data_IF_742289940892
#
_entry.id   IF_742289940892
#
_cell.length_a   1.000
_cell.length_b   1.000
_cell.length_c   1.000
_cell.angle_alpha   90.00
_cell.angle_beta   90.00
_cell.angle_gamma   90.00
#
_symmetry.space_group_name_H-M   'P 1'
#
loop_
_entity.id
_entity.type
_entity.pdbx_description
1 polymer ?
#
# COMPACT_ATOMS: atom_id res chain seq x y z
N UNK A 1 -12.24 24.18 -4.37
CA UNK A 1 -12.99 23.06 -5.09
C UNK A 1 -11.60 21.89 -4.76
N UNK A 2 -12.18 20.82 -4.26
CA UNK A 2 -11.53 19.48 -4.03
C UNK A 2 -10.49 19.30 -5.38
N UNK A 3 -9.41 18.72 -5.09
CA UNK A 3 -8.28 18.41 -5.73
C UNK A 3 -8.78 17.49 -6.53
N UNK A 4 -8.05 17.36 -7.99
CA UNK A 4 -8.55 16.27 -9.02
C UNK A 4 -7.87 14.95 -8.11
N UNK A 5 -8.51 13.60 -8.19
CA UNK A 5 -7.61 12.66 -7.40
C UNK A 5 -6.94 12.01 -8.47
N UNK A 6 -5.66 12.09 -8.30
CA UNK A 6 -4.33 11.40 -8.92
C UNK A 6 -4.14 10.12 -8.37
N UNK A 7 -4.09 9.23 -9.10
CA UNK A 7 -3.49 7.75 -8.96
C UNK A 7 -2.79 7.43 -9.64
N UNK A 8 -1.92 6.31 -8.96
CA UNK A 8 -0.94 5.37 -9.61
C UNK A 8 -0.87 3.96 -9.36
N UNK A 9 -1.44 3.10 -10.60
CA UNK A 9 -1.59 1.98 -10.74
C UNK A 9 -0.43 1.54 -10.40
N UNK A 10 0.16 0.32 -9.65
CA UNK A 10 0.94 -0.55 -9.98
C UNK A 10 0.34 -1.91 -9.75
N UNK A 11 0.20 -2.01 -11.29
CA UNK A 11 0.56 -3.46 -12.40
C UNK A 11 1.85 -3.21 -13.13
N UNK A 12 2.83 -4.12 -11.62
CA UNK A 12 3.86 -4.33 -12.82
C UNK A 12 3.66 -5.54 -13.27
N UNK A 13 4.13 -5.42 -14.90
CA UNK A 13 4.28 -6.28 -15.71
C UNK A 13 5.43 -6.96 -15.49
N UNK A 14 6.10 -8.67 -15.54
CA UNK A 14 7.19 -9.17 -15.35
C UNK A 14 7.55 -9.70 -16.71
N UNK A 15 8.11 -8.70 -17.51
CA UNK A 15 7.79 -9.76 -18.65
C UNK A 15 9.84 -10.38 -18.60
N UNK A 16 9.65 -11.62 -18.84
CA UNK A 16 10.63 -12.69 -19.21
C UNK A 16 11.61 -12.18 -20.26
N UNK A 17 12.66 -12.55 -20.30
CA UNK A 17 13.42 -11.98 -21.51
C UNK A 17 14.36 -13.48 -21.64
N UNK A 18 14.91 -13.65 -22.79
CA UNK A 18 16.07 -14.80 -22.64
C UNK A 18 17.21 -13.89 -22.66
N UNK A 19 18.47 -14.78 -21.89
CA UNK A 19 19.54 -14.11 -21.36
C UNK A 19 20.19 -13.38 -22.63
N UNK A 20 21.09 -12.33 -22.06
CA UNK A 20 21.70 -11.48 -22.99
C UNK A 20 20.18 -10.63 -23.95
N UNK A 21 19.25 -10.54 -24.41
CA UNK A 21 18.66 -10.30 -25.21
C UNK A 21 17.16 -9.35 -24.43
N UNK A 22 16.39 -8.35 -25.60
CA UNK A 22 15.61 -7.21 -24.70
C UNK A 22 14.49 -7.55 -25.67
N UNK A 23 14.57 -8.14 -26.93
CA UNK A 23 13.50 -8.61 -27.42
C UNK A 23 11.63 -9.29 -27.06
N UNK A 24 11.11 -8.54 -26.74
CA UNK A 24 9.42 -8.89 -26.31
C UNK A 24 9.30 -10.11 -26.99
N UNK A 25 9.43 -11.48 -26.21
CA UNK A 25 8.70 -12.37 -27.21
C UNK A 25 7.47 -12.85 -26.02
N UNK A 26 6.21 -12.69 -27.14
CA UNK A 26 4.89 -12.54 -26.45
C UNK A 26 4.75 -14.15 -25.67
N UNK A 27 4.97 -15.19 -26.32
CA UNK A 27 5.10 -16.40 -26.11
C UNK A 27 5.80 -17.27 -25.08
N UNK A 28 6.63 -16.16 -24.86
CA UNK A 28 8.14 -16.88 -23.89
C UNK A 28 7.77 -16.69 -22.27
N UNK A 29 7.67 -17.98 -22.08
CA UNK A 29 7.43 -18.41 -20.45
C UNK A 29 6.46 -17.15 -20.14
N UNK A 30 5.76 -16.65 -18.87
CA UNK A 30 5.06 -16.28 -18.57
C UNK A 30 4.76 -14.55 -19.22
N UNK A 31 5.12 -14.26 -20.21
CA UNK A 31 4.68 -13.15 -21.36
C UNK A 31 3.31 -13.25 -22.10
N UNK A 32 2.67 -13.99 -22.39
CA UNK A 32 1.27 -14.21 -22.53
C UNK A 32 0.83 -13.89 -21.23
N UNK A 33 0.66 -13.91 -20.24
CA UNK A 33 0.01 -13.79 -19.07
C UNK A 33 0.17 -12.20 -18.39
N UNK A 34 1.93 -11.99 -18.75
CA UNK A 34 1.92 -10.80 -18.15
C UNK A 34 1.82 -9.87 -19.20
N UNK A 35 1.70 -9.88 -20.66
CA UNK A 35 1.22 -9.08 -21.36
C UNK A 35 -0.53 -8.70 -21.53
N UNK A 36 -1.07 -10.05 -21.51
CA UNK A 36 -2.39 -9.82 -20.80
C UNK A 36 -2.93 -9.07 -19.39
N UNK A 37 -1.91 -9.29 -18.64
CA UNK A 37 -2.14 -8.18 -17.14
C UNK A 37 -2.09 -6.78 -17.69
N UNK A 38 -1.05 -6.62 -18.07
CA UNK A 38 -1.01 -4.91 -18.54
C UNK A 38 -1.61 -4.54 -19.46
N UNK A 39 -2.61 -5.07 -20.54
CA UNK A 39 -3.42 -4.97 -21.70
C UNK A 39 -4.70 -4.72 -20.68
N UNK A 40 -5.28 -5.71 -19.85
CA UNK A 40 -6.49 -5.65 -19.17
C UNK A 40 -6.46 -3.87 -18.26
N UNK A 41 -5.20 -3.55 -17.58
CA UNK A 41 -5.15 -2.99 -16.37
C UNK A 41 -4.76 -1.41 -17.59
N UNK A 42 -4.78 -1.24 -18.57
CA UNK A 42 -4.95 -0.05 -19.08
C UNK A 42 -6.25 0.31 -19.95
N UNK A 43 -6.70 -1.21 -20.75
CA UNK A 43 -8.01 -1.03 -21.28
C UNK A 43 -9.04 -0.80 -19.77
N UNK A 44 -8.54 -1.29 -19.01
CA UNK A 44 -9.84 -1.07 -18.02
C UNK A 44 -9.98 0.60 -17.56
N UNK A 45 -8.64 0.94 -17.28
CA UNK A 45 -8.44 2.14 -17.42
C UNK A 45 -8.82 3.27 -18.63
N UNK A 46 -8.48 3.07 -19.52
CA UNK A 46 -9.11 3.47 -21.20
C UNK A 46 -10.11 3.65 -21.02
N UNK A 47 -11.06 2.70 -20.85
CA UNK A 47 -12.47 2.51 -21.11
C UNK A 47 -13.39 3.27 -19.78
N UNK A 48 -12.74 3.83 -19.11
CA UNK A 48 -13.65 4.21 -17.75
C UNK A 48 -13.58 5.70 -18.07
N UNK A 49 -14.66 6.08 -18.37
CA UNK A 49 -15.04 7.54 -18.79
C UNK A 49 -14.87 8.85 -17.36
N UNK A 50 -14.78 8.27 -16.67
CA UNK A 50 -14.26 9.17 -15.36
C UNK A 50 -13.07 9.06 -15.12
N UNK A 51 -11.96 8.19 -15.57
CA UNK A 51 -10.24 8.29 -15.90
C UNK A 51 -9.94 8.77 -16.96
N UNK A 52 -8.67 10.03 -16.74
CA UNK A 52 -7.94 10.11 -17.70
C UNK A 52 -6.40 9.60 -17.71
N UNK A 53 -5.79 8.77 -18.00
CA UNK A 53 -4.24 8.42 -18.16
C UNK A 53 -3.74 9.34 -18.40
N UNK A 54 -2.95 9.98 -17.50
CA UNK A 54 -1.93 11.03 -17.92
C UNK A 54 -0.25 10.68 -18.20
N UNK A 55 -0.08 9.27 -17.56
CA UNK A 55 1.22 8.74 -17.63
C UNK A 55 1.60 6.98 -17.79
N UNK A 56 2.35 6.28 -18.54
CA UNK A 56 3.24 5.31 -18.47
C UNK A 56 4.64 5.34 -18.69
N UNK A 57 4.51 5.35 -16.58
CA UNK A 57 6.03 5.30 -16.99
C UNK A 57 6.81 3.27 -16.96
N UNK A 58 7.60 3.78 -17.46
CA UNK A 58 8.35 2.03 -18.19
C UNK A 58 9.75 2.37 -17.51
N UNK A 59 10.14 1.35 -16.73
CA UNK A 59 11.34 0.87 -16.38
C UNK A 59 11.67 -0.59 -16.42
N UNK A 60 13.26 -0.34 -17.49
CA UNK A 60 13.63 -1.71 -17.71
C UNK A 60 14.46 -2.12 -16.97
N UNK A 61 14.91 -3.12 -16.56
CA UNK A 61 15.44 -3.96 -15.80
C UNK A 61 17.09 -5.08 -16.18
N UNK A 62 18.02 -5.40 -15.60
CA UNK A 62 18.67 -6.49 -15.81
C UNK A 62 19.27 -7.01 -14.47
N UNK A 63 19.01 -8.63 -14.81
CA UNK A 63 19.97 -9.17 -13.23
C UNK A 63 21.18 -9.07 -13.40
N UNK A 64 21.81 -8.86 -11.63
CA UNK A 64 22.95 -8.77 -11.84
C UNK A 64 24.00 -9.65 -11.72
N UNK A 65 24.12 -9.66 -13.12
CA UNK A 65 25.15 -10.39 -14.11
C UNK A 65 26.15 -9.85 -15.38
N UNK A 66 27.23 -10.35 -15.05
CA UNK A 66 27.92 -9.62 -16.03
C UNK A 66 28.69 -8.27 -15.96
N UNK A 67 28.74 -7.32 -17.02
CA UNK A 67 29.30 -5.85 -16.82
C UNK A 67 27.90 -4.67 -16.73
N UNK A 68 28.60 -3.58 -15.92
CA UNK A 68 27.73 -2.77 -15.87
C UNK A 68 27.64 -2.55 -16.85
N UNK A 69 28.20 -2.18 -17.88
CA UNK A 69 27.71 -1.71 -19.39
C UNK A 69 26.56 -1.98 -20.05
N UNK A 70 27.19 -3.69 -19.74
CA UNK A 70 26.29 -4.68 -20.54
C UNK A 70 24.74 -4.36 -19.91
N UNK A 71 24.76 -4.34 -18.94
CA UNK A 71 23.14 -4.58 -17.91
C UNK A 71 22.48 -2.97 -17.95
N UNK A 72 23.29 -1.99 -18.48
CA UNK A 72 22.64 -0.78 -18.60
C UNK A 72 22.33 -1.01 -20.24
N UNK A 73 22.34 -1.34 -20.73
CA UNK A 73 22.14 -1.89 -22.38
C UNK A 73 21.07 -2.59 -22.18
N UNK A 74 21.04 -3.30 -21.70
CA UNK A 74 19.84 -4.35 -21.51
C UNK A 74 18.37 -3.65 -20.69
N UNK A 75 18.81 -3.11 -19.79
CA UNK A 75 17.94 -2.06 -18.97
C UNK A 75 17.40 -1.00 -19.95
N UNK A 76 18.05 -0.36 -21.03
CA UNK A 76 17.42 0.89 -21.87
C UNK A 76 17.08 -0.17 -22.79
N UNK A 77 17.30 -1.29 -23.62
CA UNK A 77 16.70 -1.83 -24.40
C UNK A 77 15.34 -2.43 -23.69
N UNK A 78 15.17 -3.14 -23.26
CA UNK A 78 13.91 -3.80 -22.39
C UNK A 78 12.93 -2.90 -21.96
N UNK A 79 13.43 -1.66 -21.47
CA UNK A 79 12.28 -0.42 -21.21
C UNK A 79 11.63 0.22 -22.85
N UNK A 80 12.72 0.09 -23.72
CA UNK A 80 12.43 0.39 -24.99
C UNK A 80 11.51 -0.51 -25.38
N UNK A 81 11.87 -1.73 -25.31
CA UNK A 81 11.10 -2.75 -26.41
C UNK A 81 9.19 -2.87 -25.90
N UNK A 82 9.21 -2.53 -24.16
CA UNK A 82 8.06 -2.23 -23.58
C UNK A 82 7.12 -1.51 -24.21
N UNK A 83 7.82 0.12 -24.25
CA UNK A 83 7.25 1.27 -24.85
C UNK A 83 6.43 1.03 -26.25
N UNK A 84 7.99 0.55 -27.14
CA UNK A 84 7.41 0.08 -28.41
C UNK A 84 6.27 -1.08 -28.85
N UNK A 85 6.45 -1.35 -27.91
CA UNK A 85 4.67 -2.68 -27.98
C UNK A 85 3.69 -2.07 -27.58
N UNK A 86 3.44 -1.57 -26.03
CA UNK A 86 2.76 -0.63 -25.75
C UNK A 86 2.50 0.40 -27.06
N UNK A 87 3.20 1.25 -27.45
CA UNK A 87 2.64 2.05 -28.62
C UNK A 87 1.87 1.61 -29.67
N UNK A 88 2.61 -0.05 -30.30
CA UNK A 88 1.85 -0.50 -30.95
C UNK A 88 0.15 -1.02 -30.34
N UNK A 89 -0.29 -1.21 -28.96
CA UNK A 89 -1.33 -1.43 -29.32
C UNK A 89 -2.49 -0.53 -28.29
N UNK A 90 -1.64 0.57 -28.09
CA UNK A 90 -2.69 1.70 -27.62
C UNK A 90 -1.94 3.17 -28.49
N UNK A 91 -2.69 4.29 -28.85
CA UNK A 91 -2.89 5.88 -29.32
C UNK A 91 -2.43 7.22 -28.63
N UNK A 92 -1.40 6.20 -26.99
CA UNK A 92 -0.89 7.07 -26.27
C UNK A 92 0.08 7.95 -27.15
N UNK A 93 -0.18 9.55 -26.80
CA UNK A 93 0.59 10.52 -27.13
C UNK A 93 2.03 10.09 -26.93
N UNK A 94 2.90 10.40 -27.31
CA UNK A 94 4.76 10.22 -27.37
C UNK A 94 5.09 10.51 -26.01
N UNK A 95 4.90 12.02 -25.56
CA UNK A 95 5.14 12.16 -24.26
C UNK A 95 4.42 12.15 -22.87
N UNK A 96 3.24 11.05 -23.06
CA UNK A 96 3.46 10.40 -21.91
C UNK A 96 3.43 9.03 -21.99
N UNK A 97 4.63 8.37 -22.55
CA UNK A 97 5.31 7.34 -22.23
C UNK A 97 6.63 8.17 -21.91
N UNK A 98 6.85 7.73 -20.20
CA UNK A 98 8.49 7.81 -19.97
C UNK A 98 9.44 6.50 -19.21
N UNK A 99 10.38 7.14 -20.02
CA UNK A 99 11.44 5.71 -19.92
C UNK A 99 12.23 5.73 -18.98
N UNK A 100 12.82 5.05 -17.65
CA UNK A 100 13.26 5.10 -16.78
C UNK A 100 14.50 3.34 -17.16
N UNK A 101 15.55 3.85 -16.66
CA UNK A 101 16.65 2.80 -16.83
C UNK A 101 16.96 2.15 -15.52
N UNK A 102 16.27 1.51 -15.30
CA UNK A 102 16.40 0.68 -13.61
C UNK A 102 17.89 -0.05 -13.00
N UNK A 103 18.81 -0.23 -14.12
CA UNK A 103 20.15 -0.88 -14.31
C UNK A 103 19.94 -2.53 -13.93
N UNK A 104 20.81 -2.89 -12.63
CA UNK A 104 20.70 -4.08 -12.05
C UNK A 104 19.61 -4.16 -11.11
N UNK A 105 18.53 -5.21 -11.15
CA UNK A 105 17.87 -5.19 -9.94
C UNK A 105 17.69 -5.65 -9.08
N UNK A 106 18.57 -5.03 -8.13
CA UNK A 106 18.90 -5.08 -6.79
C UNK A 106 17.79 -5.62 -5.27
N UNK A 107 16.96 -4.63 -5.89
CA UNK A 107 15.53 -4.60 -5.21
C UNK A 107 14.87 -5.93 -5.69
N UNK A 108 14.76 -6.23 -6.67
CA UNK A 108 14.09 -7.61 -7.33
C UNK A 108 14.85 -8.66 -6.41
N UNK A 109 16.31 -8.47 -6.26
CA UNK A 109 16.88 -9.58 -5.92
C UNK A 109 16.89 -9.98 -4.12
N UNK A 110 16.49 -9.05 -3.35
CA UNK A 110 16.43 -8.91 -2.52
C UNK A 110 15.06 -9.46 -2.03
N UNK A 111 13.58 -8.75 -2.55
CA UNK A 111 12.30 -9.39 -2.61
C UNK A 111 12.85 -10.93 -2.68
N UNK A 112 13.46 -11.34 -3.79
CA UNK A 112 13.18 -12.61 -4.02
C UNK A 112 14.17 -13.49 -3.41
N UNK A 113 15.47 -13.21 -2.88
CA UNK A 113 15.70 -13.87 -1.75
C UNK A 113 14.96 -13.95 0.04
N UNK A 114 14.07 -12.97 -0.29
CA UNK A 114 13.11 -13.58 1.47
C UNK A 114 11.62 -14.22 0.95
N UNK A 115 11.96 -15.39 -0.25
CA UNK A 115 11.08 -16.03 -0.18
C UNK A 115 11.59 -17.44 -0.95
N UNK A 116 13.03 -17.06 -0.90
CA UNK A 116 13.71 -18.86 -1.67
C UNK A 116 14.86 -19.11 -0.41
N UNK A 117 14.47 -20.82 -0.18
CA UNK A 117 15.61 -20.80 0.53
C UNK A 117 16.69 -21.60 -0.02
N UNK A 118 17.83 -20.92 0.61
CA UNK A 118 19.43 -20.75 0.20
C UNK A 118 20.47 -21.42 1.07
N UNK A 119 21.37 -21.74 1.02
CA UNK A 119 22.57 -21.96 1.74
C UNK A 119 23.15 -20.17 1.72
N UNK A 120 24.01 -19.90 2.73
CA UNK A 120 24.67 -18.25 2.87
C UNK A 120 23.65 -17.32 2.23
N UNK A 121 22.44 -17.53 2.58
CA UNK A 121 21.01 -16.37 2.58
C UNK A 121 21.99 -14.81 3.09
N UNK A 122 21.64 -15.08 4.33
CA UNK A 122 22.40 -14.43 5.26
C UNK A 122 23.63 -13.30 4.73
N UNK A 123 24.79 -13.98 4.59
CA UNK A 123 25.87 -13.45 3.77
C UNK A 123 25.82 -12.50 2.54
N UNK A 124 25.14 -13.70 1.62
CA UNK A 124 24.49 -12.24 0.63
C UNK A 124 23.66 -11.60 1.02
N UNK A 125 22.75 -11.29 1.87
CA UNK A 125 22.06 -9.87 1.78
C UNK A 125 23.04 -9.01 2.41
N UNK A 126 24.30 -9.59 3.36
CA UNK A 126 25.15 -8.31 4.10
C UNK A 126 25.47 -7.88 2.49
N UNK A 127 26.27 -9.04 1.97
CA UNK A 127 26.85 -8.07 1.20
C UNK A 127 26.20 -7.23 -0.10
N UNK A 128 25.01 -7.61 -0.34
CA UNK A 128 24.28 -6.49 -0.51
C UNK A 128 23.88 -4.89 0.11
N UNK A 129 23.69 -5.55 1.48
CA UNK A 129 23.53 -4.08 1.96
C UNK A 129 24.86 -3.19 2.34
N UNK A 130 25.85 -4.09 2.78
CA UNK A 130 27.19 -2.88 3.07
C UNK A 130 27.85 -3.08 2.01
N UNK A 131 27.91 -3.70 0.58
CA UNK A 131 28.71 -3.10 -0.64
C UNK A 131 28.19 -2.43 -1.81
N UNK A 132 28.69 -1.25 -1.63
CA UNK A 132 28.13 -0.32 -3.05
C UNK A 132 28.56 -1.00 -3.95
N UNK A 133 27.75 -0.86 -5.46
CA UNK A 133 27.36 -1.54 -6.99
C UNK A 133 28.58 -1.51 -7.42
N UNK A 134 29.21 -0.09 -7.43
CA UNK A 134 30.40 0.41 -8.05
C UNK A 134 32.05 0.05 -7.03
N UNK A 135 31.85 -0.35 -6.25
CA UNK A 135 32.57 -1.23 -5.17
C UNK A 135 33.12 -2.55 -5.44
N UNK A 136 32.64 -3.36 -6.45
CA UNK A 136 32.15 -4.60 -6.73
C UNK A 136 31.64 -5.88 -5.67
N UNK A 137 30.30 -5.43 -5.74
CA UNK A 137 29.05 -5.78 -5.21
C UNK A 137 29.03 -7.55 -5.76
N UNK A 138 28.83 -7.32 -6.98
CA UNK A 138 28.72 -8.43 -7.78
C UNK A 138 30.23 -9.33 -8.01
N UNK A 139 30.95 -9.05 -7.51
CA UNK A 139 32.65 -9.93 -7.37
C UNK A 139 32.34 -10.50 -6.16
N UNK A 140 31.91 -9.40 -4.78
CA UNK A 140 31.99 -10.46 -3.39
C UNK A 140 31.21 -11.22 -3.69
N UNK A 141 29.60 -11.12 -4.11
CA UNK A 141 29.03 -12.43 -4.32
C UNK A 141 29.57 -13.93 -5.26
N UNK A 142 30.01 -13.39 -6.32
CA UNK A 142 30.71 -15.04 -7.65
C UNK A 142 32.41 -15.21 -6.04
N UNK A 143 32.73 -14.70 -5.31
CA UNK A 143 33.36 -15.32 -4.48
C UNK A 143 33.34 -15.44 -3.28
N UNK A 144 32.07 -15.25 -2.29
CA UNK A 144 31.30 -16.19 -1.34
C UNK A 144 31.29 -17.10 -1.73
N UNK A 145 31.84 -18.14 -0.75
CA UNK A 145 32.24 -19.25 -0.20
C UNK A 145 32.05 -20.49 -1.87
N UNK A 146 33.07 -20.07 -2.77
CA UNK A 146 33.71 -20.53 -4.22
C UNK A 146 33.03 -20.05 -5.00
N UNK A 147 31.79 -19.09 -4.56
CA UNK A 147 30.34 -18.82 -6.13
C UNK A 147 29.58 -20.09 -6.01
N UNK A 148 29.47 -20.85 -4.99
CA UNK A 148 28.30 -21.66 -4.94
C UNK A 148 27.04 -20.56 -4.90
N UNK A 149 26.65 -19.90 -3.43
CA UNK A 149 25.45 -19.24 -3.66
C UNK A 149 25.14 -18.50 -5.21
N UNK A 150 26.41 -17.53 -5.52
CA UNK A 150 26.20 -16.59 -6.85
C UNK A 150 25.47 -17.55 -7.75
N UNK A 151 26.30 -19.06 -7.77
CA UNK A 151 25.88 -19.94 -9.06
C UNK A 151 23.98 -20.61 -8.90
N UNK A 152 23.47 -20.78 -7.58
CA UNK A 152 22.46 -20.85 -7.18
C UNK A 152 21.02 -19.33 -7.44
N UNK A 153 21.88 -18.43 -6.92
CA UNK A 153 21.25 -17.32 -7.81
C UNK A 153 21.19 -17.08 -9.18
N UNK A 154 22.02 -17.27 -9.80
CA UNK A 154 22.35 -17.03 -11.54
C UNK A 154 21.29 -18.02 -11.84
N UNK A 155 20.68 -19.45 -11.40
CA UNK A 155 19.96 -20.25 -11.91
C UNK A 155 18.68 -20.41 -11.64
N UNK A 156 18.39 -19.57 -10.82
CA UNK A 156 17.10 -19.85 -10.16
C UNK A 156 16.36 -18.88 -9.75
N UNK A 157 16.89 -17.49 -9.72
CA UNK A 157 16.23 -16.18 -9.13
C UNK A 157 16.49 -15.20 -10.35
N UNK A 158 18.27 -15.03 -10.83
CA UNK A 158 18.26 -14.18 -11.79
C UNK A 158 17.46 -14.13 -13.23
N UNK A 159 16.68 -15.02 -13.80
CA UNK A 159 16.18 -15.18 -14.77
C UNK A 159 14.60 -14.39 -14.57
N UNK A 160 14.64 -14.38 -13.13
CA UNK A 160 12.64 -13.32 -13.01
C UNK A 160 13.19 -12.12 -12.69
N UNK A 161 14.47 -11.56 -12.52
CA UNK A 161 14.63 -10.35 -12.29
C UNK A 161 14.85 -9.54 -13.98
N UNK A 162 14.99 -9.80 -14.62
CA UNK A 162 15.22 -9.47 -16.35
C UNK A 162 13.48 -8.89 -16.75
N UNK A 163 13.09 -8.23 -16.02
CA UNK A 163 11.79 -7.15 -15.88
C UNK A 163 11.93 -5.96 -16.51
N UNK A 164 10.69 -5.61 -17.37
CA UNK A 164 10.18 -4.18 -17.75
C UNK A 164 8.56 -4.24 -17.08
N UNK A 165 8.88 -2.90 -16.21
CA UNK A 165 7.40 -2.90 -15.40
C UNK A 165 7.22 -1.58 -15.96
N UNK A 166 5.89 -1.16 -16.01
CA UNK A 166 4.89 -0.23 -16.48
C UNK A 166 3.92 0.50 -15.11
N UNK A 167 4.14 1.35 -14.91
CA UNK A 167 3.09 1.52 -14.06
C UNK A 167 2.42 3.37 -14.78
N UNK A 168 1.11 3.44 -14.30
CA UNK A 168 0.34 3.87 -14.93
C UNK A 168 -0.25 4.90 -14.10
N UNK A 169 -0.07 6.14 -14.06
CA UNK A 169 -0.44 7.52 -13.43
C UNK A 169 -1.94 7.62 -14.31
N UNK A 170 -2.93 8.19 -13.53
CA UNK A 170 -4.04 8.76 -14.19
C UNK A 170 -4.88 9.17 -13.07
N UNK A 171 -5.72 10.61 -13.57
CA UNK A 171 -6.67 11.36 -12.91
C UNK A 171 -7.94 10.46 -12.60
N UNK A 172 -8.24 10.98 -11.65
CA UNK A 172 -9.91 10.24 -11.14
C UNK A 172 -11.04 12.21 -11.38
N UNK A 173 -11.71 12.01 -12.35
CA UNK A 173 -12.69 13.21 -11.75
C UNK A 173 -13.46 13.34 -10.37
N UNK A 174 -13.69 14.21 -10.29
CA UNK A 174 -14.72 14.59 -8.91
C UNK A 174 -15.96 14.02 -9.25
N UNK A 175 -17.18 13.10 -8.31
CA UNK A 175 -17.82 12.86 -8.12
C UNK A 175 -19.13 13.37 -7.24
N UNK A 176 -19.96 13.37 -7.98
CA UNK A 176 -21.01 14.51 -7.06
C UNK A 176 -21.49 13.22 -5.90
N UNK A 177 -22.73 13.32 -4.85
CA UNK A 177 -23.09 12.46 -4.04
C UNK A 177 -23.65 11.20 -4.35
N UNK A 178 -24.75 11.50 -6.08
CA UNK A 178 -25.17 10.48 -6.52
C UNK A 178 -24.27 9.25 -7.43
N UNK A 179 -23.26 9.83 -8.06
CA UNK A 179 -22.55 9.19 -8.50
C UNK A 179 -21.46 8.34 -7.69
N UNK A 180 -21.39 9.51 -6.43
CA UNK A 180 -20.22 8.30 -5.34
C UNK A 180 -21.23 7.30 -4.40
N UNK A 181 -22.49 7.60 -4.59
CA UNK A 181 -22.91 6.06 -3.82
C UNK A 181 -22.99 4.72 -4.58
N UNK A 182 -22.92 4.88 -6.11
CA UNK A 182 -22.42 4.15 -7.62
C UNK A 182 -21.11 3.44 -7.11
N UNK A 183 -19.92 4.73 -7.21
CA UNK A 183 -19.26 4.05 -7.23
C UNK A 183 -18.15 3.65 -6.07
N UNK A 184 -18.85 4.21 -4.58
CA UNK A 184 -18.20 3.04 -3.20
C UNK A 184 -18.66 1.65 -3.78
N UNK A 185 -19.48 1.20 -4.43
CA UNK A 185 -20.07 0.10 -4.45
C UNK A 185 -18.78 -0.92 -5.38
N UNK A 186 -18.67 -0.61 -6.12
CA UNK A 186 -17.78 -0.69 -7.66
C UNK A 186 -16.35 -0.81 -7.68
N UNK A 187 -15.54 0.59 -7.22
CA UNK A 187 -14.38 1.00 -7.35
C UNK A 187 -14.63 2.21 -6.46
N UNK A 188 -14.37 1.90 -4.73
CA UNK A 188 -14.31 2.34 -3.76
C UNK A 188 -13.00 3.30 -3.68
N UNK A 189 -11.49 2.45 -4.51
CA UNK A 189 -10.32 3.00 -4.48
C UNK A 189 -10.37 4.23 -5.36
N UNK A 190 -11.29 4.69 -6.69
CA UNK A 190 -11.67 5.61 -7.21
C UNK A 190 -12.50 7.02 -6.41
N UNK A 191 -12.75 7.11 -4.91
CA UNK A 191 -13.35 7.81 -4.53
C UNK A 191 -12.16 9.12 -3.77
N UNK A 192 -12.43 9.94 -3.56
CA UNK A 192 -12.04 10.99 -2.23
C UNK A 192 -12.33 10.08 -0.84
N UNK A 193 -11.72 10.26 0.16
CA UNK A 193 -11.84 10.54 1.27
C UNK A 193 -13.20 11.20 1.93
N UNK A 194 -13.15 12.56 1.26
CA UNK A 194 -14.32 13.43 1.14
C UNK A 194 -15.55 12.97 0.75
N UNK A 195 -15.81 12.29 -0.77
CA UNK A 195 -16.61 11.91 -1.41
C UNK A 195 -17.06 10.74 -0.61
N UNK A 196 -15.96 9.74 -0.07
CA UNK A 196 -16.29 8.97 1.05
C UNK A 196 -17.43 9.19 2.10
N UNK A 197 -17.38 10.39 2.74
CA UNK A 197 -17.89 11.39 3.83
C UNK A 197 -19.18 11.51 3.59
N UNK A 198 -19.11 11.92 2.31
CA UNK A 198 -20.31 13.10 1.44
C UNK A 198 -21.21 11.44 1.57
N UNK A 199 -21.11 10.41 0.88
CA UNK A 199 -21.73 9.24 0.93
C UNK A 199 -22.36 8.79 2.58
N UNK A 200 -21.26 8.92 3.32
CA UNK A 200 -21.97 8.09 4.69
C UNK A 200 -22.61 8.78 5.75
N UNK A 201 -22.72 10.66 5.31
CA UNK A 201 -23.24 11.18 6.02
C UNK A 201 -24.70 11.40 5.57
N UNK A 202 -24.94 10.04 4.41
CA UNK A 202 -26.42 10.12 4.30
C UNK A 202 -26.67 8.59 4.74
N UNK A 203 -26.11 7.92 5.31
CA UNK A 203 -26.66 7.26 6.52
C UNK A 203 -26.74 7.55 7.74
N UNK A 204 -27.37 6.97 8.10
CA UNK A 204 -27.75 7.50 10.05
C UNK A 204 -26.24 6.71 10.49
N UNK A 205 -25.65 7.52 11.91
CA UNK A 205 -24.85 7.52 12.37
C UNK A 205 -24.64 6.30 13.15
N UNK A 206 -24.00 5.23 13.37
CA UNK A 206 -23.71 4.02 13.55
C UNK A 206 -24.63 2.75 12.79
N UNK A 207 -25.41 3.29 12.03
CA UNK A 207 -25.90 2.18 10.63
C UNK A 207 -24.62 1.83 10.06
N UNK A 208 -25.00 0.01 9.88
CA UNK A 208 -24.11 -0.68 9.61
C UNK A 208 -23.44 0.06 8.18
N UNK A 209 -24.12 0.35 7.64
CA UNK A 209 -23.80 1.27 6.36
C UNK A 209 -22.60 2.04 6.48
N UNK A 210 -23.35 3.37 7.46
CA UNK A 210 -22.22 4.25 7.52
C UNK A 210 -20.61 3.86 7.90
N UNK A 211 -20.64 3.01 8.66
CA UNK A 211 -19.66 1.92 9.20
C UNK A 211 -18.88 1.43 8.09
N UNK A 212 -19.46 0.30 6.92
CA UNK A 212 -18.70 -0.22 6.21
C UNK A 212 -18.02 0.68 4.79
N UNK A 213 -18.48 2.13 5.28
CA UNK A 213 -17.65 2.72 4.69
C UNK A 213 -16.30 3.33 5.12
N UNK A 214 -16.57 3.59 6.54
CA UNK A 214 -15.07 4.01 6.90
C UNK A 214 -14.38 2.82 7.28
N UNK A 215 -14.84 1.33 7.04
CA UNK A 215 -14.28 0.23 7.36
C UNK A 215 -13.13 0.37 5.92
N UNK A 216 -14.17 0.49 4.82
CA UNK A 216 -13.04 1.10 3.20
C UNK A 216 -12.71 2.09 3.11
N UNK A 217 -12.80 3.22 3.69
CA UNK A 217 -12.23 4.39 4.02
C UNK A 217 -10.39 4.29 4.21
N UNK A 218 -10.64 3.38 5.51
CA UNK A 218 -9.47 3.35 6.28
C UNK A 218 -8.24 2.32 6.04
N UNK A 219 -9.02 1.24 4.73
CA UNK A 219 -8.10 0.31 4.21
C UNK A 219 -7.67 1.16 2.69
N UNK A 220 -8.04 1.90 2.30
CA UNK A 220 -8.18 2.64 1.13
C UNK A 220 -7.02 3.77 1.69
N UNK A 221 -6.97 4.89 2.92
CA UNK A 221 -6.18 5.19 3.17
C UNK A 221 -5.86 5.08 4.35
N UNK A 222 -4.98 3.96 4.60
CA UNK A 222 -4.15 3.70 5.75
C UNK A 222 -3.52 4.92 6.83
N UNK A 223 -3.04 6.34 6.45
CA UNK A 223 -2.11 7.23 6.87
C UNK A 223 -3.27 8.20 7.30
N UNK A 224 -4.49 8.28 6.43
CA UNK A 224 -5.16 9.01 7.18
C UNK A 224 -5.67 8.60 8.70
N UNK A 225 -5.57 10.01 9.34
CA UNK A 225 -5.76 10.24 11.02
C UNK A 225 -7.48 10.13 10.54
N UNK A 226 -8.07 11.15 10.18
CA UNK A 226 -9.87 11.18 10.61
C UNK A 226 -10.03 9.48 9.81
N UNK A 227 -9.70 9.23 9.01
CA UNK A 227 -10.12 7.27 8.85
C UNK A 227 -9.72 6.68 9.50
N UNK A 228 -8.77 6.43 10.12
CA UNK A 228 -8.77 5.84 11.38
C UNK A 228 -9.18 6.25 12.71
N UNK A 229 -9.70 7.14 12.97
CA UNK A 229 -10.23 7.89 14.07
C UNK A 229 -12.01 6.96 13.89
N UNK A 230 -12.39 7.34 13.11
CA UNK A 230 -13.63 7.01 12.59
C UNK A 230 -13.59 5.66 12.41
N UNK A 231 -12.53 4.73 11.96
CA UNK A 231 -12.64 3.00 11.77
C UNK A 231 -12.48 3.01 13.36
N UNK A 232 -11.97 3.93 14.15
CA UNK A 232 -11.51 3.04 15.78
C UNK A 232 -13.24 2.99 16.26
N UNK A 233 -14.06 4.10 16.01
CA UNK A 233 -15.12 4.49 17.00
C UNK A 233 -16.11 3.10 15.72
N UNK A 234 -16.41 3.13 15.07
CA UNK A 234 -17.07 2.26 14.29
C UNK A 234 -16.49 0.80 15.09
N UNK A 235 -15.36 0.36 15.30
CA UNK A 235 -14.76 -0.43 16.01
C UNK A 235 -15.16 -0.76 16.92
N UNK A 236 -14.95 0.34 17.85
CA UNK A 236 -15.77 0.44 19.71
C UNK A 236 -17.20 0.11 19.48
N UNK A 237 -17.86 0.42 18.28
CA UNK A 237 -18.88 0.39 18.52
C UNK A 237 -19.81 -1.21 18.48
N UNK A 238 -19.16 -2.03 18.16
CA UNK A 238 -19.49 -3.30 18.14
C UNK A 238 -18.22 -4.33 18.44
N UNK A 239 -17.69 -3.74 19.51
CA UNK A 239 -17.32 -4.05 20.89
C UNK A 239 -15.60 -5.13 20.10
N UNK A 240 -15.11 -4.90 19.07
CA UNK A 240 -14.01 -4.83 18.32
C UNK A 240 -12.74 -4.10 18.89
N UNK A 241 -11.98 -4.24 19.78
CA UNK A 241 -11.30 -3.74 20.52
C UNK A 241 -9.94 -3.87 19.99
N UNK A 242 -9.56 -4.92 19.57
CA UNK A 242 -8.09 -5.21 18.82
C UNK A 242 -8.31 -4.22 17.77
N UNK A 243 -9.78 -4.08 16.28
CA UNK A 243 -8.94 -3.45 15.49
C UNK A 243 -9.11 -1.89 16.24
N UNK A 244 -9.93 -1.44 16.82
CA UNK A 244 -9.76 -0.26 17.63
C UNK A 244 -8.76 0.37 17.86
N UNK A 245 -8.21 -0.47 19.02
CA UNK A 245 -6.28 -0.18 19.15
C UNK A 245 -5.52 0.23 18.34
N UNK A 246 -5.71 -0.87 17.46
CA UNK A 246 -4.67 -0.82 16.25
C UNK A 246 -5.45 0.45 15.24
N UNK A 247 -6.31 0.79 15.04
CA UNK A 247 -6.34 1.97 14.53
C UNK A 247 -5.83 3.14 15.08
N UNK A 248 -6.59 3.43 16.32
CA UNK A 248 -5.95 4.49 17.10
C UNK A 248 -4.57 4.66 17.16
N UNK A 249 -3.70 3.39 17.08
CA UNK A 249 -2.26 3.78 17.36
C UNK A 249 -1.95 4.19 15.78
N UNK A 250 -2.44 4.57 15.13
CA UNK A 250 -1.79 4.67 13.51
C UNK A 250 -1.96 6.36 13.50
N UNK A 251 -2.85 7.06 14.51
CA UNK A 251 -3.18 8.31 14.35
C UNK A 251 -2.07 9.02 15.58
N UNK A 252 -1.24 9.76 14.75
CA UNK A 252 0.06 10.69 15.15
C UNK A 252 0.10 11.82 14.91
N UNK A 253 -0.76 12.61 16.19
CA UNK A 253 -0.93 13.96 15.97
C UNK A 253 0.45 14.36 17.88
N UNK A 254 1.14 15.47 17.41
CA UNK A 254 1.41 16.22 18.82
C UNK A 254 0.25 16.55 19.45
N UNK A 255 -1.21 16.99 19.66
CA UNK A 255 -2.06 17.00 20.01
C UNK A 255 -3.14 16.52 19.42
N UNK A 256 -3.39 15.48 20.19
CA UNK A 256 -4.72 14.85 20.12
C UNK A 256 -5.62 15.01 20.55
N UNK A 257 -7.07 15.09 18.88
CA UNK A 257 -8.03 16.18 18.98
C UNK A 257 -9.03 15.29 19.71
N UNK A 258 -9.96 16.15 20.55
CA UNK A 258 -11.36 15.18 21.44
C UNK A 258 -11.74 14.10 21.27
N UNK A 259 -11.68 13.77 20.42
CA UNK A 259 -12.85 12.81 19.37
C UNK A 259 -11.54 11.38 19.74
N UNK A 260 -10.61 11.83 19.53
CA UNK A 260 -9.40 10.52 19.89
C UNK A 260 -9.31 10.47 20.96
N UNK A 261 -9.38 11.56 21.86
CA UNK A 261 -8.82 11.10 23.30
C UNK A 261 -10.24 10.54 23.90
N UNK A 262 -10.99 11.24 23.73
CA UNK A 262 -12.77 10.03 23.82
C UNK A 262 -13.08 8.86 23.07
N UNK A 263 -12.40 8.24 21.94
CA UNK A 263 -12.42 7.28 21.87
C UNK A 263 -11.19 6.29 22.50
N UNK A 264 -10.04 6.78 22.80
CA UNK A 264 -9.25 6.10 23.64
C UNK A 264 -9.49 6.06 24.58
N UNK A 265 -10.17 7.03 24.98
CA UNK A 265 -11.25 6.76 26.58
C UNK A 265 -12.02 5.73 27.15
N UNK A 266 -12.90 5.75 25.91
CA UNK A 266 -13.98 4.23 26.08
C UNK A 266 -12.99 2.86 25.57
N UNK A 267 -12.18 2.75 24.81
CA UNK A 267 -11.55 1.97 24.48
C UNK A 267 -10.79 1.16 25.73
N UNK A 268 -10.08 2.09 26.86
CA UNK A 268 -9.46 1.77 28.13
C UNK A 268 -11.06 1.14 28.89
N UNK A 269 -11.38 2.16 28.92
CA UNK A 269 -12.38 1.69 29.81
C UNK A 269 -13.72 0.33 29.68
N UNK A 270 -13.57 -0.25 28.68
CA UNK A 270 -13.70 -1.27 27.99
C UNK A 270 -13.30 -2.70 27.80
N UNK A 271 -11.50 -2.01 28.54
CA UNK A 271 -10.35 -2.64 28.72
C UNK A 271 -10.14 -2.76 29.81
N UNK A 272 -11.40 -2.47 30.73
CA UNK A 272 -10.91 -2.51 32.60
C UNK A 272 -10.32 -1.60 32.93
N UNK A 273 -8.79 -0.69 32.39
CA UNK A 273 -8.28 0.52 32.26
C UNK A 273 -9.13 1.52 33.26
N UNK A 274 -9.41 1.50 34.41
CA UNK A 274 -10.14 2.69 34.24
C UNK A 274 -9.38 4.01 34.84
N UNK A 275 -8.04 3.82 35.30
CA UNK A 275 -7.33 5.06 35.53
C UNK A 275 -7.16 6.03 34.06
N UNK A 276 -6.10 5.11 32.97
CA UNK A 276 -5.92 5.50 31.62
C UNK A 276 -6.88 6.06 30.81
N UNK A 277 -8.01 5.46 31.12
CA UNK A 277 -9.67 5.91 30.21
C UNK A 277 -10.00 6.97 31.21
N UNK A 278 -9.83 7.48 32.32
CA UNK A 278 -10.69 8.67 32.96
C UNK A 278 -9.50 9.82 32.45
N UNK A 279 -8.11 9.41 32.46
CA UNK A 279 -7.32 10.74 31.89
C UNK A 279 -7.64 10.89 30.84
N UNK A 280 -7.52 10.05 30.08
CA UNK A 280 -8.54 10.31 28.28
C UNK A 280 -9.21 11.00 28.27
N UNK A 281 -10.54 10.67 28.95
CA UNK A 281 -11.94 11.15 28.77
C UNK A 281 -12.02 12.57 29.69
N UNK A 282 -10.96 12.97 30.51
CA UNK A 282 -10.75 14.13 31.39
C UNK A 282 -9.90 15.02 29.95
N UNK A 283 -9.23 14.94 29.16
CA UNK A 283 -8.80 15.81 28.20
C UNK A 283 -9.83 16.08 27.23
N UNK A 284 -10.74 15.01 26.74
CA UNK A 284 -11.73 15.39 25.67
C UNK A 284 -12.73 16.07 26.35
N UNK A 285 -13.28 15.85 27.57
CA UNK A 285 -13.98 16.98 27.92
C UNK A 285 -13.46 18.25 27.96
N UNK A 286 -12.42 18.32 28.39
CA UNK A 286 -11.75 19.49 28.60
C UNK A 286 -11.11 20.30 27.34
N UNK A 287 -11.39 19.57 26.53
CA UNK A 287 -11.23 20.08 24.53
C UNK A 287 -12.95 20.13 24.13
N UNK A 288 -13.51 20.58 25.08
CA UNK A 288 -15.22 20.87 25.00
C UNK A 288 -15.87 19.75 24.16
N UNK A 289 -15.38 18.29 24.16
CA UNK A 289 -16.47 17.37 23.70
C UNK A 289 -17.59 17.28 25.09
N UNK A 290 -18.34 17.23 24.62
CA UNK A 290 -19.77 17.07 25.48
C UNK A 290 -20.12 15.41 25.81
N UNK A 291 -20.19 14.74 24.33
CA UNK A 291 -19.81 13.09 24.86
C UNK A 291 -19.34 12.80 26.03
N UNK A 292 -18.19 13.41 26.27
CA UNK A 292 -16.86 12.42 27.13
C UNK A 292 -17.70 12.84 28.35
N UNK A 293 -18.59 13.21 28.96
CA UNK A 293 -18.76 13.55 30.08
C UNK A 293 -19.90 12.29 30.39
N UNK A 294 -20.56 11.79 29.74
CA UNK A 294 -21.64 10.65 29.41
C UNK A 294 -20.39 9.39 29.99
N UNK A 295 -19.29 9.28 29.24
CA UNK A 295 -18.47 8.32 29.59
C UNK A 295 -17.73 8.32 30.18
N UNK A 296 -17.64 10.02 31.18
CA UNK A 296 -17.01 9.92 32.55
C UNK A 296 -18.00 9.30 33.70
N UNK A 297 -19.20 9.70 33.02
CA UNK A 297 -20.30 9.00 34.20
C UNK A 297 -20.53 7.48 34.47
N UNK A 298 -20.40 7.01 33.18
CA UNK A 298 -20.12 5.47 32.69
C UNK A 298 -19.36 4.61 33.42
N UNK A 299 -18.08 5.20 33.41
CA UNK A 299 -16.94 5.11 33.44
C UNK A 299 -16.90 5.07 35.88
N UNK A 300 -17.06 6.22 35.86
CA UNK A 300 -17.61 6.09 37.13
C UNK A 300 -18.18 5.35 38.17
N UNK A 301 -19.52 4.58 37.40
CA UNK A 301 -20.46 3.43 37.65
C UNK A 301 -19.63 2.29 37.65
N UNK A 302 -19.24 1.81 36.61
CA UNK A 302 -18.23 0.81 36.21
C UNK A 302 -16.85 0.64 37.56
N UNK A 303 -16.88 2.03 38.03
CA UNK A 303 -15.44 1.69 39.23
C UNK A 303 -16.40 1.62 40.22
N UNK A 304 -17.19 1.69 40.35
CA UNK A 304 -17.99 1.45 41.52
C UNK A 304 -18.62 0.03 41.20
N UNK A 305 -18.92 -0.51 40.79
CA UNK A 305 -19.44 -1.62 40.66
C UNK A 305 -18.29 -2.90 40.71
N UNK A 306 -16.81 -2.11 40.13
CA UNK A 306 -16.07 -2.94 40.01
C UNK A 306 -15.70 -3.55 42.24
N UNK A 307 -15.61 -2.36 42.44
CA UNK A 307 -15.24 -2.26 44.40
C UNK A 307 -16.86 -3.06 45.11
N UNK A 308 -17.28 -2.59 43.95
CA UNK A 308 -18.42 -3.55 44.81
C UNK A 308 -18.14 -5.21 44.75
N UNK A 309 -18.13 -5.89 43.51
CA UNK A 309 -17.67 -6.67 43.19
C UNK A 309 -16.46 -7.03 44.35
N UNK A 310 -15.46 -6.63 44.67
CA UNK A 310 -13.63 -6.85 44.76
C UNK A 310 -14.81 -6.96 46.44
N UNK A 311 -15.38 -6.37 47.06
CA UNK A 311 -15.85 -6.83 48.60
C UNK A 311 -16.46 -7.53 48.98
N UNK A 312 -17.01 -8.16 47.89
CA UNK A 312 -18.03 -9.44 48.16
C UNK A 312 -17.43 -10.74 47.88
N UNK A 313 -16.28 -10.76 47.01
CA UNK A 313 -15.22 -11.49 46.71
C UNK A 313 -14.38 -12.11 48.14
N UNK A 314 -14.05 -11.41 48.80
CA UNK A 314 -13.50 -10.86 50.02
C UNK A 314 -14.07 -11.93 51.05
#
# INVERSE_FOLDING_TARGET
>A
MEEIKSRDVQAECFLDFVVNRVDIRPEYMNNPKELGKIRAMIDDLKNDANVNVKRLDIIGYASPEGTLEANKRLSEGRAMALRNYLATQYDFPKNQYHIQFGGENWEGLVKALATVEMDDKAEVLDIIASIPIEKGRETKLMKLNGGVPYRFMLKHIFPSLRVAICKVSYDIRNFNLEEAKEVIKKRPQNLSLNEMFMVANTYPKGSQEFIDIFETAVRIYPESEIANMNAATAALSRNDLVSAKRYLERVKSADYSPEYNNAMGVLLLMKEDYELSEKHLKIAKELGLDVAKSNLEELAKKKANAIEIRKKSK
#
